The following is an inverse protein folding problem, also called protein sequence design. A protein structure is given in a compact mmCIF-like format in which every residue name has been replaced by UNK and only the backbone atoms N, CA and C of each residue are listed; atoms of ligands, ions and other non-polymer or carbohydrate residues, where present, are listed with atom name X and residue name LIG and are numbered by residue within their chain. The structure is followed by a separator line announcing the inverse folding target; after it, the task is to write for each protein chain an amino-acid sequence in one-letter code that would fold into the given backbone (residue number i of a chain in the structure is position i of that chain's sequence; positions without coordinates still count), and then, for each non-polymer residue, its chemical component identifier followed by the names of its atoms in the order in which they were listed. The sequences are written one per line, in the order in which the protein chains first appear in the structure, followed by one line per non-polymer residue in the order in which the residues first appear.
data_IF_075622009026
#
_entry.id   IF_075622009026
#
_cell.length_a   1.000
_cell.length_b   1.000
_cell.length_c   1.000
_cell.angle_alpha   90.00
_cell.angle_beta   90.00
_cell.angle_gamma   90.00
#
_symmetry.space_group_name_H-M   'P 1'
#
loop_
_entity.id
_entity.type
_entity.pdbx_description
1 polymer ?
#
# COMPACT_ATOMS: atom_id res chain seq x y z
N UNK A 1 0.00 -6.55 -10.76
CA UNK A 1 -0.87 -7.24 -10.25
C UNK A 1 -1.03 -8.88 -10.23
N UNK A 2 -1.43 -8.72 -11.82
CA UNK A 2 -1.43 -9.90 -12.34
C UNK A 2 -0.29 -11.04 -12.12
N UNK A 3 0.82 -10.57 -11.94
CA UNK A 3 1.94 -11.17 -12.04
C UNK A 3 2.53 -11.93 -10.57
N UNK A 4 1.30 -11.72 -10.07
CA UNK A 4 1.32 -12.72 -8.51
C UNK A 4 0.96 -14.19 -8.83
N UNK A 5 -0.50 -13.98 -9.13
CA UNK A 5 -1.26 -15.60 -9.58
C UNK A 5 -0.57 -16.45 -10.52
N UNK A 6 0.37 -15.44 -11.74
CA UNK A 6 1.24 -15.93 -12.95
C UNK A 6 2.49 -16.62 -12.25
N UNK A 7 3.18 -16.40 -11.20
CA UNK A 7 4.43 -16.60 -9.93
C UNK A 7 3.70 -17.75 -9.24
N UNK A 8 2.67 -17.56 -8.78
CA UNK A 8 2.08 -18.67 -8.07
C UNK A 8 1.69 -20.06 -9.13
N UNK A 9 1.53 -19.92 -9.85
CA UNK A 9 0.79 -20.94 -10.98
C UNK A 9 2.16 -21.54 -11.55
N UNK A 10 3.63 -20.87 -12.21
CA UNK A 10 4.63 -21.27 -12.55
C UNK A 10 5.43 -22.02 -11.69
N UNK A 11 5.26 -21.21 -10.21
CA UNK A 11 6.23 -22.06 -9.29
C UNK A 11 5.69 -23.55 -8.75
N UNK A 12 4.46 -23.26 -8.42
CA UNK A 12 3.34 -24.58 -8.62
C UNK A 12 3.49 -25.94 -9.44
N UNK A 13 3.55 -25.62 -11.06
CA UNK A 13 4.11 -25.98 -12.03
C UNK A 13 5.63 -26.65 -12.00
N UNK A 14 6.32 -26.16 -12.06
CA UNK A 14 7.49 -26.34 -12.01
C UNK A 14 8.02 -27.20 -11.02
N UNK A 15 7.17 -27.43 -9.69
CA UNK A 15 7.46 -28.19 -8.45
C UNK A 15 7.51 -29.58 -8.92
N UNK A 16 6.46 -29.88 -9.96
CA UNK A 16 5.78 -31.12 -10.27
C UNK A 16 6.02 -31.75 -11.86
N UNK A 17 7.15 -31.94 -12.01
CA UNK A 17 7.38 -32.06 -13.72
C UNK A 17 6.60 -33.50 -14.02
N UNK A 18 6.00 -34.37 -13.86
CA UNK A 18 5.56 -35.55 -13.91
C UNK A 18 4.00 -36.22 -13.78
N UNK A 19 3.28 -35.13 -13.17
CA UNK A 19 2.49 -35.57 -12.77
C UNK A 19 0.98 -34.69 -13.06
N UNK A 20 -0.27 -35.81 -13.90
CA UNK A 20 -2.02 -34.97 -14.18
C UNK A 20 -1.96 -34.39 -12.60
N UNK A 21 -2.11 -33.40 -12.99
CA UNK A 21 -3.15 -32.59 -12.36
C UNK A 21 -4.70 -32.60 -12.26
N UNK A 22 -5.57 -32.65 -10.94
CA UNK A 22 -6.73 -33.00 -10.59
C UNK A 22 -7.31 -31.38 -10.55
N UNK A 23 -8.44 -31.73 -11.37
CA UNK A 23 -9.86 -30.64 -11.26
C UNK A 23 -9.71 -29.50 -9.60
N UNK A 24 -9.62 -30.35 -8.89
CA UNK A 24 -9.65 -30.25 -7.53
C UNK A 24 -8.30 -29.07 -7.12
N UNK A 25 -6.90 -29.61 -7.72
CA UNK A 25 -5.87 -28.51 -7.34
C UNK A 25 -5.67 -27.70 -8.24
N UNK A 26 -5.99 -27.68 -9.24
CA UNK A 26 -6.37 -26.51 -10.09
C UNK A 26 -7.28 -25.46 -9.28
N UNK A 27 -8.35 -25.87 -8.92
CA UNK A 27 -9.27 -24.75 -8.36
C UNK A 27 -8.77 -24.29 -6.92
N UNK A 28 -8.03 -24.83 -5.47
CA UNK A 28 -7.28 -24.80 -4.77
C UNK A 28 -5.85 -23.56 -5.62
N UNK A 29 -5.25 -23.71 -6.45
CA UNK A 29 -4.16 -22.62 -6.51
C UNK A 29 -5.21 -21.27 -7.01
N UNK A 30 -6.29 -21.77 -7.83
CA UNK A 30 -7.02 -20.47 -7.83
C UNK A 30 -7.21 -19.87 -6.84
N UNK A 31 -7.98 -20.26 -5.85
CA UNK A 31 -8.61 -19.71 -4.70
C UNK A 31 -7.84 -19.44 -3.71
N UNK A 32 -6.21 -19.51 -3.93
CA UNK A 32 -5.05 -19.45 -3.24
C UNK A 32 -4.57 -18.08 -3.28
N UNK A 33 -4.58 -18.04 -5.14
CA UNK A 33 -4.15 -16.92 -6.08
C UNK A 33 -4.65 -15.51 -5.74
N UNK A 34 -6.64 -16.14 -5.63
CA UNK A 34 -7.17 -14.86 -5.19
C UNK A 34 -7.13 -14.16 -4.24
N UNK A 35 -7.45 -15.13 -3.29
CA UNK A 35 -7.10 -14.62 -1.77
C UNK A 35 -5.56 -14.20 -1.48
N UNK A 36 -4.51 -14.25 -1.90
CA UNK A 36 -3.21 -13.50 -1.66
C UNK A 36 -3.57 -11.95 -2.39
N UNK A 37 -4.24 -12.07 -3.93
CA UNK A 37 -4.39 -11.25 -4.38
C UNK A 37 -5.33 -9.92 -3.92
N UNK A 38 -6.46 -10.78 -3.12
CA UNK A 38 -7.06 -9.60 -2.17
C UNK A 38 -6.56 -9.68 -1.24
N UNK A 39 -5.50 -9.72 -0.18
CA UNK A 39 -4.62 -9.24 1.10
C UNK A 39 -3.83 -8.41 0.25
N UNK A 40 -3.49 -8.63 -1.03
CA UNK A 40 -2.47 -7.51 -0.97
C UNK A 40 -3.21 -6.13 -1.69
N UNK A 41 -3.97 -6.28 -2.32
CA UNK A 41 -4.96 -4.99 -3.15
C UNK A 41 -5.55 -4.30 -1.69
N UNK A 42 -6.65 -5.07 -0.82
CA UNK A 42 -7.05 -4.78 0.09
C UNK A 42 -6.45 -4.58 1.75
N UNK A 43 -5.17 -5.27 1.70
CA UNK A 43 -4.61 -4.98 3.18
C UNK A 43 -3.04 -3.94 2.24
N UNK A 44 -2.44 -4.95 1.99
CA UNK A 44 -0.93 -4.14 1.43
C UNK A 44 -1.13 -2.43 1.28
N UNK A 45 -1.37 -2.60 0.14
CA UNK A 45 -1.27 -1.33 -0.77
C UNK A 45 -1.92 -0.37 0.54
N UNK A 46 -3.06 -0.48 0.51
CA UNK A 46 -3.64 0.71 1.56
C UNK A 46 -3.15 0.84 2.68
N UNK A 47 -2.71 -0.17 3.28
CA UNK A 47 -2.60 -0.01 4.88
C UNK A 47 -0.71 0.43 5.28
N UNK A 48 0.36 0.08 4.26
CA UNK A 48 1.24 0.28 4.56
C UNK A 48 1.40 1.74 4.09
N UNK A 49 1.26 2.82 3.56
CA UNK A 49 1.31 3.97 3.67
C UNK A 49 1.10 4.81 4.50
N UNK A 50 -0.45 4.28 4.81
CA UNK A 50 -1.15 4.68 6.59
C UNK A 50 -0.18 4.29 7.74
N UNK A 51 0.46 3.04 7.51
CA UNK A 51 1.37 2.93 8.88
C UNK A 51 2.20 4.41 8.66
N UNK A 52 3.38 3.69 7.52
CA UNK A 52 4.38 5.17 7.33
C UNK A 52 3.59 6.39 7.53
N UNK A 53 2.56 6.85 7.39
CA UNK A 53 1.93 8.40 7.91
C UNK A 53 2.07 8.21 9.51
N UNK A 54 1.55 7.26 10.16
CA UNK A 54 1.23 7.21 11.50
C UNK A 54 2.85 7.67 11.92
N UNK A 55 3.71 6.87 11.53
CA UNK A 55 4.92 6.79 12.03
C UNK A 55 5.88 8.14 11.95
N UNK A 56 5.19 8.45 10.54
CA UNK A 56 6.13 10.45 10.41
C UNK A 56 5.12 11.12 11.70
N UNK A 57 3.87 11.28 11.46
CA UNK A 57 3.20 11.58 12.82
C UNK A 57 3.58 11.71 13.97
N UNK A 58 4.29 10.50 14.51
CA UNK A 58 4.51 10.13 15.56
C UNK A 58 6.31 11.32 15.55
N UNK A 59 7.19 10.57 14.87
CA UNK A 59 8.16 11.33 14.97
C UNK A 59 7.91 13.09 14.84
N UNK A 60 7.26 13.65 14.03
CA UNK A 60 6.86 15.00 13.96
C UNK A 60 6.50 15.73 15.52
N UNK A 61 5.48 14.77 15.93
CA UNK A 61 4.44 15.72 17.18
C UNK A 61 5.13 15.27 18.23
N UNK A 62 5.79 14.21 18.29
CA UNK A 62 6.64 13.55 19.87
C UNK A 62 8.14 14.12 19.62
N UNK A 63 8.43 13.63 18.98
CA UNK A 63 10.37 13.74 18.75
C UNK A 63 10.75 15.34 18.65
N UNK A 64 9.49 15.89 17.71
CA UNK A 64 10.33 17.15 16.69
C UNK A 64 11.18 17.74 15.66
N UNK A 65 10.86 16.12 15.06
CA UNK A 65 11.45 16.00 13.90
C UNK A 65 10.90 16.24 12.51
N UNK A 66 12.06 16.85 11.32
CA UNK A 66 11.32 17.14 10.15
C UNK A 66 10.40 16.75 9.81
N UNK A 67 9.23 17.12 8.97
CA UNK A 67 8.27 16.23 8.12
C UNK A 67 8.84 15.15 7.15
N UNK A 68 8.77 14.33 6.97
CA UNK A 68 8.95 12.81 6.24
C UNK A 68 10.09 11.94 6.96
N UNK A 69 11.06 12.62 7.94
CA UNK A 69 11.22 11.65 8.93
C UNK A 69 11.15 10.57 9.31
N UNK A 70 9.95 10.32 10.10
CA UNK A 70 9.08 9.22 10.14
C UNK A 70 8.89 7.76 9.11
N UNK A 71 8.32 8.69 7.90
CA UNK A 71 7.83 7.63 6.97
C UNK A 71 9.15 7.02 6.36
N UNK A 72 10.53 8.00 6.16
CA UNK A 72 12.25 7.63 5.81
C UNK A 72 12.43 5.93 6.84
N UNK A 73 12.44 6.65 7.98
CA UNK A 73 12.66 5.75 9.30
C UNK A 73 11.88 4.39 8.63
N UNK A 74 11.00 4.18 9.03
CA UNK A 74 9.73 2.87 8.67
C UNK A 74 9.84 2.56 7.63
N UNK A 75 10.65 3.05 6.26
CA UNK A 75 10.89 2.00 5.08
C UNK A 75 11.84 1.64 5.53
N UNK A 76 13.27 2.49 5.57
CA UNK A 76 14.64 1.91 6.17
C UNK A 76 14.18 0.09 7.23
N UNK A 77 13.56 0.85 8.19
CA UNK A 77 13.34 -0.11 9.18
C UNK A 77 12.56 -1.72 8.74
N UNK A 78 11.84 -1.04 7.67
CA UNK A 78 10.65 -2.65 7.38
C UNK A 78 11.68 -3.09 6.28
N UNK A 79 12.59 -2.52 5.16
CA UNK A 79 13.24 -3.42 4.41
C UNK A 79 14.82 -3.56 5.09
N UNK A 80 15.00 -3.47 6.36
CA UNK A 80 15.97 -3.77 7.23
C UNK A 80 15.44 -5.33 7.65
N UNK A 81 14.11 -4.98 8.33
CA UNK A 81 13.28 -6.52 9.14
C UNK A 81 13.26 -7.49 8.13
N UNK A 82 12.41 -6.91 6.87
CA UNK A 82 12.82 -7.76 5.04
C UNK A 82 14.00 -8.53 5.29
N UNK A 83 15.29 -7.95 5.07
CA UNK A 83 16.51 -8.48 4.61
C UNK A 83 16.92 -9.40 5.91
N UNK A 84 16.62 -8.89 7.11
CA UNK A 84 17.50 -9.78 8.25
C UNK A 84 16.46 -11.30 8.42
N UNK A 85 14.82 -11.38 8.42
CA UNK A 85 13.99 -12.35 7.85
C UNK A 85 14.39 -12.79 6.58
N UNK A 86 14.80 -12.52 5.07
CA UNK A 86 15.60 -13.79 4.64
C UNK A 86 16.82 -14.26 4.70
N UNK A 87 17.35 -13.74 5.27
CA UNK A 87 18.83 -14.18 5.89
C UNK A 87 18.23 -15.23 6.97
N UNK A 88 17.69 -14.94 7.84
CA UNK A 88 17.33 -15.77 8.98
C UNK A 88 16.83 -17.14 8.45
N UNK A 89 15.51 -17.14 7.54
CA UNK A 89 14.54 -17.90 6.49
C UNK A 89 15.46 -18.76 5.40
N UNK A 90 16.64 -18.44 5.00
CA UNK A 90 17.53 -19.09 4.39
C UNK A 90 18.46 -20.41 5.60
N UNK A 91 18.91 -19.71 6.44
CA UNK A 91 19.59 -19.92 7.34
C UNK A 91 18.94 -21.34 8.24
N UNK A 92 18.07 -21.25 8.72
CA UNK A 92 16.66 -22.29 8.89
C UNK A 92 16.30 -23.03 7.62
N UNK A 93 16.70 -23.07 6.67
CA UNK A 93 16.41 -24.03 5.32
C UNK A 93 14.65 -23.86 5.17
N UNK A 94 14.00 -22.44 5.75
CA UNK A 94 12.83 -22.55 5.54
C UNK A 94 12.34 -21.74 4.57
N UNK A 95 11.67 -22.97 3.15
CA UNK A 95 11.62 -22.33 2.03
C UNK A 95 10.72 -22.10 1.49
N UNK A 96 9.37 -22.45 2.34
CA UNK A 96 8.04 -21.64 2.38
C UNK A 96 8.20 -20.42 2.78
N UNK A 97 8.48 -19.84 4.17
CA UNK A 97 8.56 -18.69 4.61
C UNK A 97 9.11 -17.77 3.89
N UNK A 98 10.49 -18.23 3.54
CA UNK A 98 11.56 -17.16 2.64
C UNK A 98 10.33 -16.66 1.12
N UNK A 99 9.82 -17.90 0.68
CA UNK A 99 9.22 -17.63 -0.43
C UNK A 99 8.06 -16.45 -0.06
N UNK A 100 7.59 -16.45 0.65
CA UNK A 100 6.53 -15.57 1.39
C UNK A 100 6.90 -14.18 1.59
N UNK A 101 8.35 -14.40 2.17
CA UNK A 101 9.08 -13.06 2.68
C UNK A 101 9.41 -12.27 1.47
N UNK A 102 10.59 -13.07 0.30
CA UNK A 102 10.42 -12.32 -0.69
C UNK A 102 9.57 -11.86 -1.14
N UNK A 103 8.50 -12.57 -1.79
CA UNK A 103 7.54 -11.78 -2.59
C UNK A 103 6.78 -10.55 -1.73
N UNK A 104 6.56 -10.69 -0.85
CA UNK A 104 6.07 -9.33 0.53
C UNK A 104 7.50 -8.37 0.20
N UNK A 105 8.82 -8.48 0.20
CA UNK A 105 9.78 -7.68 0.33
C UNK A 105 9.51 -7.05 -0.98
N UNK A 106 9.73 -7.79 -2.15
CA UNK A 106 9.75 -6.91 -3.53
C UNK A 106 8.33 -6.29 -3.77
N UNK A 107 7.09 -6.32 -3.47
CA UNK A 107 6.05 -5.81 -2.98
C UNK A 107 6.35 -4.43 -2.30
N UNK A 108 7.44 -4.53 -1.15
CA UNK A 108 7.67 -2.90 -0.23
C UNK A 108 8.69 -2.29 -1.07
N UNK A 109 9.57 -2.92 -2.15
CA UNK A 109 10.02 -2.53 -2.85
C UNK A 109 9.61 -1.54 -3.62
N UNK A 110 8.75 -2.49 -4.46
CA UNK A 110 7.77 -1.55 -5.53
C UNK A 110 6.93 -0.54 -5.17
N UNK A 111 6.35 -1.15 -3.84
CA UNK A 111 5.46 0.51 -2.97
C UNK A 111 6.39 1.60 -2.78
N UNK A 112 7.69 1.17 -2.50
CA UNK A 112 8.84 2.44 -2.18
C UNK A 112 9.12 3.17 -3.44
N UNK A 113 8.76 3.33 -4.53
CA UNK A 113 9.08 4.43 -5.62
C UNK A 113 7.65 5.29 -5.31
N UNK A 114 6.46 4.79 -4.57
CA UNK A 114 5.37 6.02 -4.64
C UNK A 114 6.14 7.08 -4.11
N UNK A 115 7.52 6.82 -3.53
CA UNK A 115 8.08 8.20 -2.71
C UNK A 115 9.11 9.16 -3.53
N UNK A 116 9.04 8.88 -4.35
CA UNK A 116 9.55 9.31 -5.70
C UNK A 116 8.39 10.69 -5.75
N UNK A 117 7.03 10.63 -5.67
CA UNK A 117 5.71 11.60 -5.98
C UNK A 117 5.85 12.34 -4.91
N UNK A 118 6.48 12.29 -3.49
CA UNK A 118 6.60 13.10 -2.28
C UNK A 118 7.86 13.98 -2.61
N UNK A 119 8.90 13.05 -3.26
CA UNK A 119 10.60 14.12 -3.54
C UNK A 119 10.19 15.15 -4.27
N UNK A 120 9.24 14.79 -6.10
CA UNK A 120 9.21 15.54 -6.34
C UNK A 120 8.34 16.80 -6.25
N UNK A 121 6.72 16.11 -5.11
CA UNK A 121 5.77 17.25 -4.64
C UNK A 121 6.87 18.42 -3.84
N UNK A 122 7.38 18.14 -3.32
CA UNK A 122 8.47 19.26 -2.25
C UNK A 122 9.41 19.93 -3.17
N UNK A 123 9.66 19.23 -4.36
CA UNK A 123 10.41 20.17 -5.55
C UNK A 123 9.32 21.97 -5.88
N UNK A 124 8.12 21.56 -5.72
CA UNK A 124 7.74 22.49 -6.26
C UNK A 124 7.26 23.27 -7.34
N UNK A 125 7.20 21.97 -8.04
CA UNK A 125 6.54 21.83 -9.63
C UNK A 125 5.28 22.62 -10.02
N UNK A 126 5.42 23.54 -10.97
CA UNK A 126 4.54 24.35 -11.69
C UNK A 126 3.13 23.66 -11.92
N UNK A 127 3.17 22.23 -12.17
CA UNK A 127 1.76 21.49 -12.39
C UNK A 127 1.68 20.50 -10.78
N UNK A 128 1.88 20.92 -9.62
CA UNK A 128 1.72 20.27 -8.50
C UNK A 128 0.51 20.63 -7.88
N UNK A 129 -0.45 20.13 -8.64
CA UNK A 129 -1.87 20.44 -7.83
C UNK A 129 -2.09 19.24 -6.61
N UNK A 130 -2.86 18.95 -5.96
CA UNK A 130 -3.00 17.98 -4.40
C UNK A 130 -1.84 17.92 -3.24
N UNK A 131 -0.49 18.65 -3.91
CA UNK A 131 1.03 19.14 -3.21
C UNK A 131 0.79 17.56 -2.29
N UNK A 132 0.79 16.43 -2.70
CA UNK A 132 1.33 15.33 -1.60
C UNK A 132 3.03 15.40 -1.53
N UNK A 133 3.13 16.18 -0.64
CA UNK A 133 4.58 16.67 -0.01
C UNK A 133 4.70 15.77 1.15
N UNK A 134 3.53 15.10 1.98
CA UNK A 134 3.83 14.24 2.98
C UNK A 134 2.68 12.97 2.81
N UNK A 135 3.30 12.29 4.32
CA UNK A 135 2.56 10.76 3.95
C UNK A 135 1.11 10.48 3.52
N UNK A 136 1.01 11.45 4.55
CA UNK A 136 -0.70 11.56 4.67
C UNK A 136 -1.37 12.56 3.22
N UNK A 137 -0.90 13.47 2.72
CA UNK A 137 -1.32 13.46 1.52
C UNK A 137 -1.14 12.84 0.24
N UNK A 138 -0.30 12.07 0.39
CA UNK A 138 0.10 11.22 -0.63
C UNK A 138 -0.80 10.06 -0.34
N UNK A 139 -1.52 9.40 0.74
CA UNK A 139 -2.68 8.49 0.85
C UNK A 139 -4.04 8.60 0.36
N UNK A 140 -4.24 10.47 0.58
CA UNK A 140 -5.48 11.14 -0.10
C UNK A 140 -4.89 11.25 -1.47
N UNK A 141 -4.02 11.01 -2.02
CA UNK A 141 -3.51 11.20 -3.46
C UNK A 141 -3.95 10.01 -4.06
N UNK A 142 -3.43 8.45 -3.39
CA UNK A 142 -3.43 7.52 -3.74
C UNK A 142 -4.99 7.09 -3.98
N UNK A 143 -5.88 7.41 -2.47
CA UNK A 143 -7.23 7.21 -2.51
C UNK A 143 -7.92 8.03 -3.50
N UNK A 144 -7.87 8.79 -4.05
CA UNK A 144 -8.54 9.78 -4.55
C UNK A 144 -9.14 10.21 -4.27
N UNK A 145 -9.21 10.74 -3.24
CA UNK A 145 -10.31 11.30 -2.04
C UNK A 145 -10.90 12.27 -2.44
N UNK A 146 -10.10 13.03 -3.52
CA UNK A 146 -10.12 14.39 -4.66
C UNK A 146 -11.44 13.93 -5.55
N UNK A 147 -11.59 13.31 -5.75
CA UNK A 147 -13.16 12.78 -6.67
C UNK A 147 -13.94 12.43 -5.96
N UNK A 148 -14.08 12.61 -4.91
CA UNK A 148 -15.04 11.94 -4.29
C UNK A 148 -15.60 10.31 -4.39
N UNK A 149 -16.83 9.99 -3.67
CA UNK A 149 -17.11 8.67 -4.08
C UNK A 149 -17.89 7.87 -5.26
N UNK A 150 -17.92 7.75 -6.71
CA UNK A 150 -19.27 7.40 -6.83
C UNK A 150 -19.63 6.04 -6.65
N UNK A 151 -20.66 5.83 -6.64
CA UNK A 151 -21.32 4.38 -6.41
C UNK A 151 -21.28 3.75 -7.42
N UNK A 152 -20.45 2.54 -7.24
CA UNK A 152 -20.31 1.51 -8.49
C UNK A 152 -21.37 0.63 -9.13
N UNK A 153 -22.56 0.36 -8.33
CA UNK A 153 -23.55 -0.18 -8.96
C UNK A 153 -24.70 0.39 -8.88
N UNK A 154 -25.04 2.05 -7.83
CA UNK A 154 -25.97 2.79 -7.75
C UNK A 154 -25.69 4.02 -8.22
N UNK A 155 -25.82 4.37 -8.94
CA UNK A 155 -25.24 6.13 -9.45
C UNK A 155 -27.08 7.07 -9.40
N UNK A 156 -26.88 7.86 -8.64
CA UNK A 156 -27.70 9.17 -9.04
C UNK A 156 -28.21 9.05 -10.46
N UNK A 157 -29.86 9.44 -10.45
CA UNK A 157 -29.89 9.75 -11.61
C UNK A 157 -30.18 11.31 -12.56
N UNK A 158 -29.30 11.34 -13.42
CA UNK A 158 -29.06 12.76 -14.59
C UNK A 158 -29.52 13.67 -14.12
N UNK A 159 -31.35 13.30 -13.42
CA UNK A 159 -31.96 14.50 -12.93
C UNK A 159 -32.65 14.15 -11.65
N UNK A 160 -32.20 13.92 -11.04
CA UNK A 160 -31.59 13.70 -9.16
C UNK A 160 -31.70 14.76 -9.02
N UNK A 161 -32.50 15.49 -7.80
CA UNK A 161 -32.56 16.85 -7.46
C UNK A 161 -31.37 16.84 -6.39
N UNK A 162 -30.81 17.57 -6.17
CA UNK A 162 -29.39 18.35 -5.58
C UNK A 162 -29.92 18.15 -3.89
N UNK A 163 -29.98 17.26 -3.28
CA UNK A 163 -29.83 17.47 -1.80
C UNK A 163 -28.73 17.92 -1.58
N UNK A 164 -28.91 19.29 -0.77
CA UNK A 164 -27.32 19.60 -0.02
C UNK A 164 -27.74 19.12 0.87
N UNK A 165 -27.31 17.46 0.95
CA UNK A 165 -26.76 17.63 2.61
C UNK A 165 -26.17 18.71 3.19
N UNK A 166 -26.49 19.10 4.27
CA UNK A 166 -26.18 20.06 4.58
C UNK A 166 -24.60 19.37 6.06
N UNK A 167 -23.62 19.48 4.89
CA UNK A 167 -22.64 18.79 5.30
C UNK A 167 -21.68 19.80 6.25
N UNK A 168 -21.77 19.52 7.54
CA UNK A 168 -21.46 20.19 8.85
C UNK A 168 -19.82 20.83 7.42
N UNK A 169 -19.38 22.31 7.52
CA UNK A 169 -18.25 22.85 6.74
C UNK A 169 -16.88 22.28 7.71
N UNK A 170 -17.35 21.51 8.98
CA UNK A 170 -16.46 21.40 9.49
C UNK A 170 -16.24 19.49 9.59
N UNK A 171 -16.04 18.90 8.31
CA UNK A 171 -15.64 17.74 8.64
C UNK A 171 -14.32 17.67 9.53
N UNK A 172 -14.41 16.82 10.41
CA UNK A 172 -12.94 16.49 11.46
C UNK A 172 -11.64 16.20 10.53
N UNK A 173 -10.96 17.11 10.55
CA UNK A 173 -9.79 17.10 9.18
C UNK A 173 -8.86 15.42 10.05
N UNK A 174 -8.32 14.74 9.09
CA UNK A 174 -8.10 13.59 9.82
C UNK A 174 -6.99 14.03 10.51
N UNK A 175 -5.91 13.36 11.06
CA UNK A 175 -4.75 13.67 12.17
C UNK A 175 -3.82 14.60 11.14
N UNK A 176 -3.47 15.48 12.28
CA UNK A 176 -2.69 16.73 11.79
C UNK A 176 -1.48 16.78 12.19
N UNK A 177 -0.22 17.23 11.93
CA UNK A 177 0.90 17.48 11.95
C UNK A 177 0.79 19.00 13.34
N UNK A 178 1.02 18.49 14.46
CA UNK A 178 1.03 19.69 15.48
C UNK A 178 2.37 21.01 15.33
N UNK A 179 3.35 20.54 14.91
CA UNK A 179 4.77 21.34 14.90
C UNK A 179 4.68 21.61 13.04
N UNK A 180 3.30 22.15 12.55
CA UNK A 180 3.41 22.94 11.26
C UNK A 180 4.38 24.23 11.60
N UNK A 181 5.53 24.30 10.93
CA UNK A 181 6.12 25.98 11.13
C UNK A 181 5.45 26.35 10.37
N UNK A 182 4.99 27.97 10.55
CA UNK A 182 3.95 28.77 10.18
C UNK A 182 4.62 29.25 8.98
#
# INVERSE_FOLDING_TARGET
LLAIPALVFMFYFKQRENGHYTTKEYLKMFAVSIVLLGITVFGIIPYLPKIAAYFDLFFVNTLGLPFNSGAIFFMVALLAACFWGLFRTIKNNQVFLNTVLLCFTVIVIGFSLFSIVIIRSAAKTPTNEYQPDNPFTLVRYLGREQYGSNPLVYGEYFDAPYEIEKTKYWAPMGDKYIHADG
#
